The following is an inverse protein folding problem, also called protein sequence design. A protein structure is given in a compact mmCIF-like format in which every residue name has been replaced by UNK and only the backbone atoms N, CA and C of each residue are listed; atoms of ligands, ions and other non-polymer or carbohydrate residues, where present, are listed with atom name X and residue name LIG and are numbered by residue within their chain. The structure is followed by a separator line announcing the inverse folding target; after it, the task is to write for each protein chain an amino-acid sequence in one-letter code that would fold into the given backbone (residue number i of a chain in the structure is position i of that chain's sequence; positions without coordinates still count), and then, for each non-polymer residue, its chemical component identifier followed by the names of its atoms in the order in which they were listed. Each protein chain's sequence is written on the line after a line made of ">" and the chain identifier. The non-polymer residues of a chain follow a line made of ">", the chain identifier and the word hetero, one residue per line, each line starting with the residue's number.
data_IF_977378887975
#
_entry.id   IF_977378887975
#
_cell.length_a   1.000
_cell.length_b   1.000
_cell.length_c   1.000
_cell.angle_alpha   90.00
_cell.angle_beta   90.00
_cell.angle_gamma   90.00
#
_symmetry.space_group_name_H-M   'P 1'
#
loop_
_entity.id
_entity.type
_entity.pdbx_description
1 polymer ?
#
# COMPACT_ATOMS: atom_id res chain seq x y z
N UNK A 1 12.59 15.37 -14.71
CA UNK A 1 12.98 15.39 -13.49
C UNK A 1 12.31 14.26 -12.99
N UNK A 2 13.06 13.18 -12.45
CA UNK A 2 12.72 12.42 -11.25
C UNK A 2 12.00 12.85 -10.41
N UNK A 3 11.24 13.34 -10.12
CA UNK A 3 10.23 13.67 -8.75
C UNK A 3 9.67 12.24 -7.36
N UNK A 4 11.01 11.79 -6.98
CA UNK A 4 10.92 10.98 -5.96
C UNK A 4 10.56 11.39 -4.88
N UNK A 5 9.25 10.73 -4.14
CA UNK A 5 8.71 11.05 -3.17
C UNK A 5 8.40 9.69 -2.16
N UNK A 6 8.69 9.70 -1.07
CA UNK A 6 8.37 8.61 -0.18
C UNK A 6 6.58 8.44 -0.20
N UNK A 7 6.13 7.09 -0.94
CA UNK A 7 4.95 7.01 -0.97
C UNK A 7 4.91 6.09 -0.35
N UNK A 8 3.38 6.28 0.17
CA UNK A 8 2.77 5.26 1.17
C UNK A 8 2.04 4.19 0.33
N UNK A 9 2.39 2.71 0.00
CA UNK A 9 1.88 1.67 -0.74
C UNK A 9 0.28 1.42 -0.59
N UNK A 10 -0.03 1.43 0.77
CA UNK A 10 -1.32 1.63 1.25
C UNK A 10 -1.17 2.75 1.48
N UNK A 11 -2.44 3.46 1.24
CA UNK A 11 -2.65 4.88 1.26
C UNK A 11 -2.49 5.47 1.96
N UNK A 12 -1.41 6.87 2.82
CA UNK A 12 -2.43 7.55 4.32
C UNK A 12 -3.64 7.30 4.47
N UNK A 13 -4.07 8.17 3.47
CA UNK A 13 -5.39 9.07 3.18
C UNK A 13 -6.08 8.41 2.30
N UNK A 14 -7.66 8.63 2.21
CA UNK A 14 -8.22 7.98 1.02
C UNK A 14 -9.17 9.68 0.86
N UNK A 15 -9.26 9.58 -1.06
CA UNK A 15 -10.56 10.49 -0.84
C UNK A 15 -11.88 10.00 -1.34
N UNK A 16 -12.71 10.94 -0.43
CA UNK A 16 -14.42 10.51 -1.06
C UNK A 16 -14.46 9.35 0.22
N UNK A 17 -15.54 8.56 0.41
CA UNK A 17 -15.88 7.65 1.28
C UNK A 17 -15.40 6.56 1.28
N UNK A 18 -15.51 6.03 -0.25
CA UNK A 18 -15.19 4.52 -0.81
C UNK A 18 -13.52 4.18 -0.47
N UNK A 19 -12.55 5.15 -1.15
CA UNK A 19 -11.26 4.85 -0.77
C UNK A 19 -10.65 5.37 0.93
N UNK A 20 -11.62 6.20 1.62
CA UNK A 20 -11.85 6.00 2.94
C UNK A 20 -11.77 4.74 4.07
N UNK A 21 -12.84 4.27 3.57
CA UNK A 21 -13.51 2.65 3.97
C UNK A 21 -11.93 1.46 3.73
N UNK A 22 -11.38 1.69 2.27
CA UNK A 22 -10.18 0.81 1.60
C UNK A 22 -8.74 1.12 2.18
N UNK A 23 -8.62 2.15 2.70
CA UNK A 23 -7.31 3.05 3.47
C UNK A 23 -7.85 2.49 4.88
N UNK A 24 -8.95 2.49 5.71
CA UNK A 24 -9.12 2.37 6.97
C UNK A 24 -9.13 0.68 6.73
N UNK A 25 -9.45 -0.57 6.12
CA UNK A 25 -9.64 -1.94 6.44
C UNK A 25 -8.07 -2.03 5.86
N UNK A 26 -7.36 -1.33 4.89
CA UNK A 26 -5.77 -1.72 4.91
C UNK A 26 -5.12 -1.67 5.81
N UNK A 27 -5.64 -0.48 6.22
CA UNK A 27 -4.36 0.17 7.52
C UNK A 27 -4.85 -0.69 9.24
N UNK A 28 -5.88 -1.25 9.34
CA UNK A 28 -6.18 -1.84 10.36
C UNK A 28 -5.60 -3.56 9.95
N UNK A 29 -5.64 -4.29 8.46
CA UNK A 29 -4.64 -5.18 8.38
C UNK A 29 -3.55 -5.17 8.63
N UNK A 30 -2.73 -4.05 8.30
CA UNK A 30 -1.26 -3.92 8.25
C UNK A 30 -1.21 -3.97 10.24
N UNK A 31 -1.77 -3.41 10.80
CA UNK A 31 -1.85 -3.05 11.85
C UNK A 31 -1.89 -4.65 12.98
N UNK A 32 -2.64 -5.43 12.37
CA UNK A 32 -2.73 -6.97 12.92
C UNK A 32 -1.50 -7.70 12.63
N UNK A 33 -0.86 -7.45 11.90
CA UNK A 33 0.66 -7.69 11.62
C UNK A 33 1.64 -6.70 12.15
N UNK A 34 1.62 -6.19 13.31
CA UNK A 34 2.83 -5.53 13.58
C UNK A 34 3.65 -4.72 12.62
N UNK A 35 3.07 -3.70 11.90
CA UNK A 35 3.27 -2.83 10.98
C UNK A 35 2.63 -1.43 10.67
N UNK A 36 2.72 -0.57 11.20
CA UNK A 36 2.81 0.65 11.21
C UNK A 36 2.36 1.39 9.15
N UNK A 37 1.39 1.48 9.63
CA UNK A 37 0.68 2.07 8.35
C UNK A 37 1.31 3.07 8.15
N UNK A 38 1.62 4.41 8.99
CA UNK A 38 1.73 5.40 8.80
C UNK A 38 3.19 6.09 8.84
N UNK A 39 3.91 5.60 9.54
CA UNK A 39 5.72 5.46 9.63
C UNK A 39 6.56 4.17 9.54
N UNK A 40 5.76 3.32 9.75
CA UNK A 40 6.48 2.15 9.27
C UNK A 40 7.04 1.91 8.08
N UNK A 41 8.63 1.92 7.43
CA UNK A 41 9.06 1.52 6.24
C UNK A 41 8.81 0.91 5.36
N UNK A 42 8.21 0.08 6.42
CA UNK A 42 7.29 -1.42 5.66
C UNK A 42 6.64 -1.21 4.68
N UNK A 43 5.83 -0.19 4.58
CA UNK A 43 5.03 0.99 3.58
C UNK A 43 5.00 1.94 3.15
N UNK A 44 6.55 2.02 2.69
CA UNK A 44 6.98 2.75 1.88
C UNK A 44 8.03 2.52 1.13
N UNK A 45 7.66 3.32 0.36
CA UNK A 45 8.65 3.68 -1.19
C UNK A 45 9.16 4.33 -1.65
N UNK A 46 10.17 4.91 -2.62
CA UNK A 46 10.65 5.85 -3.29
C UNK A 46 9.57 5.42 -4.80
N UNK A 47 9.13 6.42 -5.23
CA UNK A 47 8.02 6.44 -6.13
C UNK A 47 8.21 7.73 -6.67
N UNK A 48 7.57 7.77 -8.12
CA UNK A 48 7.25 8.91 -9.24
C UNK A 48 5.82 9.31 -8.56
N UNK A 49 5.45 10.70 -8.17
CA UNK A 49 4.44 11.07 -7.73
C UNK A 49 3.10 11.62 -8.04
N UNK A 50 3.37 11.64 -9.41
CA UNK A 50 2.10 12.30 -10.67
C UNK A 50 1.88 11.88 -12.10
N UNK A 51 1.90 10.31 -11.51
CA UNK A 51 1.40 9.30 -12.66
C UNK A 51 0.19 9.20 -12.66
N UNK A 52 -0.59 9.12 -13.32
CA UNK A 52 -2.07 9.64 -13.26
C UNK A 52 -2.25 8.05 -13.15
N UNK A 53 -3.39 7.01 -12.67
CA UNK A 53 -3.86 5.93 -11.51
C UNK A 53 -2.83 5.60 -10.86
N UNK A 54 -1.70 6.37 -10.29
CA UNK A 54 -1.18 5.54 -8.55
C UNK A 54 -2.26 6.08 -7.55
N UNK A 55 -3.05 6.92 -7.73
CA UNK A 55 -3.87 7.67 -6.58
C UNK A 55 -5.10 6.98 -6.64
N UNK A 56 -5.46 6.07 -7.07
CA UNK A 56 -6.90 6.09 -8.01
C UNK A 56 -7.47 4.98 -7.10
N UNK A 57 -8.49 4.60 -6.98
CA UNK A 57 -9.26 3.59 -6.44
C UNK A 57 -9.00 2.05 -6.44
N UNK A 58 -8.94 2.13 -7.63
CA UNK A 58 -8.57 0.14 -8.79
C UNK A 58 -7.42 -0.11 -7.79
N UNK A 59 -5.97 1.21 -8.07
CA UNK A 59 -5.26 0.83 -7.32
C UNK A 59 -4.76 0.34 -5.67
N UNK A 60 -5.56 1.39 -4.72
CA UNK A 60 -5.79 0.84 -3.41
C UNK A 60 -6.38 -0.64 -2.94
N UNK A 61 -7.41 -0.75 -3.91
CA UNK A 61 -8.50 -2.19 -4.17
C UNK A 61 -7.29 -3.15 -4.37
N UNK A 62 -6.53 -3.20 -5.36
CA UNK A 62 -5.31 -4.32 -5.50
C UNK A 62 -4.52 -4.34 -4.60
N UNK A 63 -3.86 -3.32 -4.20
CA UNK A 63 -3.39 -3.11 -2.76
C UNK A 63 -3.76 -4.23 -1.47
N UNK A 64 -5.02 -3.74 -0.91
CA UNK A 64 -6.27 -4.22 -0.12
C UNK A 64 -6.64 -5.99 -0.25
N UNK A 65 -6.37 -6.05 -1.46
CA UNK A 65 -6.47 -7.49 -1.92
C UNK A 65 -5.94 -8.32 -2.10
N UNK A 66 -4.29 -8.14 -1.82
CA UNK A 66 -3.55 -8.47 -2.05
C UNK A 66 -2.09 -8.65 -0.42
N UNK A 67 -3.18 -7.96 -0.02
CA UNK A 67 -2.84 -7.81 1.61
C UNK A 67 -3.62 -9.01 2.11
N UNK A 68 -4.80 -9.13 1.86
CA UNK A 68 -5.87 -9.75 2.59
C UNK A 68 -5.71 -11.13 1.83
N UNK A 69 -4.98 -11.48 0.52
CA UNK A 69 -4.41 -12.77 0.46
C UNK A 69 -3.33 -13.24 0.99
N UNK A 70 -2.58 -12.66 1.55
CA UNK A 70 -1.75 -13.23 2.88
C UNK A 70 -2.14 -13.39 3.90
N UNK A 71 -2.94 -12.79 5.05
CA UNK A 71 -3.75 -13.08 5.60
C UNK A 71 -4.52 -14.24 5.42
N UNK A 72 -5.19 -14.50 4.67
CA UNK A 72 -5.85 -15.51 4.13
C UNK A 72 -5.28 -16.83 4.19
N UNK A 73 -4.12 -16.46 3.14
CA UNK A 73 -3.37 -17.94 3.33
C UNK A 73 -2.75 -18.53 4.31
N UNK A 74 -2.69 -17.38 5.73
CA UNK A 74 -2.26 -17.84 6.76
C UNK A 74 -0.76 -16.99 7.06
N UNK A 75 -0.43 -16.35 5.91
CA UNK A 75 0.73 -15.45 5.82
C UNK A 75 1.18 -15.11 7.31
N UNK A 76 2.02 -14.78 7.58
CA UNK A 76 2.67 -13.93 8.83
C UNK A 76 3.62 -12.62 8.24
N UNK A 77 3.93 -11.75 9.36
CA UNK A 77 4.36 -10.65 8.79
C UNK A 77 5.66 -9.89 7.76
N UNK A 78 7.07 -11.35 7.90
CA UNK A 78 7.40 -11.15 6.66
C UNK A 78 6.61 -11.32 5.43
N UNK A 79 5.98 -12.28 5.32
CA UNK A 79 5.21 -12.72 4.39
C UNK A 79 4.40 -11.04 3.69
N UNK A 80 3.45 -10.33 5.07
CA UNK A 80 3.36 -9.20 4.56
C UNK A 80 3.92 -8.06 3.99
N UNK A 81 5.14 -8.21 4.62
CA UNK A 81 6.30 -6.83 4.12
C UNK A 81 7.14 -7.59 2.95
N UNK A 82 7.23 -8.61 2.30
CA UNK A 82 7.22 -9.34 0.81
C UNK A 82 6.49 -8.77 -0.07
N UNK A 83 5.12 -8.62 0.45
CA UNK A 83 4.08 -8.29 -0.55
C UNK A 83 4.14 -7.07 -0.75
N UNK A 84 4.33 -5.84 0.43
CA UNK A 84 4.48 -4.73 0.38
C UNK A 84 5.78 -4.39 -0.44
N UNK A 85 6.39 -4.98 -0.43
CA UNK A 85 7.88 -4.55 -1.25
C UNK A 85 7.71 -4.81 -2.77
N UNK A 86 6.77 -5.53 -2.99
CA UNK A 86 6.51 -5.94 -3.85
C UNK A 86 5.97 -5.51 -4.78
N UNK A 87 4.63 -4.94 -4.26
CA UNK A 87 3.66 -3.56 -4.43
C UNK A 87 4.52 -2.46 -4.87
N UNK A 88 5.26 -2.00 -4.02
CA UNK A 88 6.13 -0.78 -3.87
C UNK A 88 7.03 -0.82 -5.33
N UNK A 89 7.68 -1.75 -5.35
CA UNK A 89 8.37 -1.80 -6.60
C UNK A 89 7.69 -1.90 -7.94
N UNK A 90 6.14 -2.44 -8.15
CA UNK A 90 5.36 -2.58 -9.12
C UNK A 90 4.78 -0.72 -8.98
N UNK A 91 5.16 -0.08 -8.02
CA UNK A 91 4.17 1.21 -8.20
C UNK A 91 5.34 1.94 -8.93
N UNK A 92 6.78 1.76 -8.43
CA UNK A 92 8.04 2.84 -8.52
C UNK A 92 8.45 2.72 -10.06
N UNK A 93 8.14 1.41 -10.67
CA UNK A 93 8.05 1.15 -12.07
C UNK A 93 7.44 1.83 -12.78
N UNK A 94 6.08 2.31 -12.91
CA UNK A 94 5.57 3.20 -13.41
C UNK A 94 5.68 4.46 -13.95
N UNK A 95 5.48 4.34 -15.25
CA UNK A 95 6.11 5.62 -16.17
C UNK A 95 5.14 6.85 -16.70
#
# INVERSE_FOLDING_TARGET
>A
MFDPHAHHILFKEGLGEEQKKLVTEGQELLREFNIDPIMGGENLIWAPNRIKGQHDIEALRNVVNKLKEVKNSGGDREDMVEMLKKLGQEAARRK
#
